data_IF_574453632587
#
_entry.id   IF_574453632587
#
_cell.length_a   1.000
_cell.length_b   1.000
_cell.length_c   1.000
_cell.angle_alpha   90.00
_cell.angle_beta   90.00
_cell.angle_gamma   90.00
#
_symmetry.space_group_name_H-M   'P 1'
#
loop_
_entity.id
_entity.type
_entity.pdbx_description
1 polymer ?
#
# COMPACT_ATOMS: atom_id res chain seq x y z
N UNK A 1 0.95 13.94 16.15
CA UNK A 1 2.23 15.01 15.74
C UNK A 1 1.81 15.62 17.06
N UNK A 2 2.87 16.22 18.02
CA UNK A 2 3.07 17.32 18.79
C UNK A 2 2.73 18.73 18.10
N UNK A 3 1.60 19.87 19.22
CA UNK A 3 1.93 21.03 18.42
C UNK A 3 3.26 21.65 18.89
N UNK A 4 4.26 22.12 17.51
CA UNK A 4 5.12 22.96 17.74
C UNK A 4 5.19 24.84 17.98
N UNK A 5 3.73 24.89 17.78
CA UNK A 5 3.51 26.39 18.29
C UNK A 5 3.49 27.38 16.94
N UNK A 6 3.73 26.67 15.53
CA UNK A 6 3.61 27.69 14.54
C UNK A 6 2.39 26.52 13.80
N UNK A 7 1.70 27.62 13.13
CA UNK A 7 0.25 27.10 12.05
C UNK A 7 0.57 26.25 11.48
N UNK A 8 1.32 26.62 10.32
CA UNK A 8 2.06 26.18 9.02
C UNK A 8 3.03 24.95 9.54
N UNK A 9 3.88 25.15 10.43
CA UNK A 9 4.89 24.12 10.78
C UNK A 9 3.50 22.42 11.31
N UNK A 10 3.24 23.20 12.65
CA UNK A 10 1.74 22.43 12.52
C UNK A 10 0.64 21.20 11.76
N UNK A 11 0.43 21.97 10.90
CA UNK A 11 -0.04 22.14 9.46
C UNK A 11 0.81 20.69 8.69
N UNK A 12 2.29 20.95 8.54
CA UNK A 12 3.00 20.03 7.58
C UNK A 12 2.89 18.84 8.54
N UNK A 13 3.17 18.74 9.74
CA UNK A 13 3.08 17.69 10.86
C UNK A 13 2.30 16.72 10.63
N UNK A 14 0.64 17.49 10.90
CA UNK A 14 -0.52 16.81 10.39
C UNK A 14 -0.20 16.16 9.00
N UNK A 15 0.20 16.80 8.13
CA UNK A 15 -0.26 16.29 6.09
C UNK A 15 0.58 14.89 6.54
N UNK A 16 1.21 15.10 6.92
CA UNK A 16 2.85 14.20 7.21
C UNK A 16 2.01 12.57 7.69
N UNK A 17 0.82 13.15 8.95
CA UNK A 17 1.08 12.19 9.90
C UNK A 17 -0.49 11.39 9.21
N UNK A 18 -1.51 11.94 8.72
CA UNK A 18 -2.67 11.69 8.02
C UNK A 18 -2.24 11.06 6.18
N UNK A 19 -1.33 11.59 5.52
CA UNK A 19 -1.10 11.08 4.61
C UNK A 19 -0.30 9.52 5.18
N UNK A 20 0.49 9.06 5.69
CA UNK A 20 1.41 8.73 6.47
C UNK A 20 0.49 7.23 6.75
N UNK A 21 -0.80 7.74 7.82
CA UNK A 21 -1.20 6.47 8.05
C UNK A 21 -2.76 6.17 7.22
N UNK A 22 -2.74 7.01 6.18
CA UNK A 22 -3.61 6.16 5.09
C UNK A 22 -3.07 5.28 3.92
N UNK A 23 -1.39 6.09 3.69
CA UNK A 23 -0.38 4.65 3.40
C UNK A 23 -0.45 2.95 3.99
N UNK A 24 -0.08 3.86 5.24
CA UNK A 24 -0.35 1.95 5.93
C UNK A 24 -1.28 1.86 5.85
N UNK A 25 -2.35 2.24 6.22
CA UNK A 25 -3.90 1.45 5.92
C UNK A 25 -4.25 0.79 4.96
N UNK A 26 -3.44 1.03 3.55
CA UNK A 26 -3.45 0.40 2.15
C UNK A 26 -2.75 -0.42 2.09
N UNK A 27 -1.20 -0.70 2.84
CA UNK A 27 -0.78 -1.42 3.03
C UNK A 27 -1.27 -2.72 3.91
N UNK A 28 -1.48 -2.30 5.03
CA UNK A 28 -2.21 -3.41 5.91
C UNK A 28 -3.55 -4.17 4.92
N UNK A 29 -4.36 -3.34 4.22
CA UNK A 29 -5.15 -3.88 3.62
C UNK A 29 -4.84 -4.85 2.29
N UNK A 30 -3.57 -4.30 1.92
CA UNK A 30 -3.05 -5.35 0.55
C UNK A 30 -2.19 -6.33 1.13
N UNK A 31 -1.76 -6.70 2.81
CA UNK A 31 -1.21 -7.96 2.90
C UNK A 31 -2.20 -8.48 4.02
N UNK A 32 -3.53 -8.20 4.05
CA UNK A 32 -4.85 -8.87 4.75
C UNK A 32 -5.46 -9.76 3.15
N UNK A 33 -5.25 -9.12 1.97
CA UNK A 33 -6.16 -9.60 0.88
C UNK A 33 -5.48 -10.75 0.09
N UNK A 34 -3.86 -10.44 0.58
CA UNK A 34 -2.54 -11.31 -0.23
C UNK A 34 -2.64 -12.50 1.25
N UNK A 35 -2.56 -12.06 2.59
CA UNK A 35 -3.37 -13.41 3.40
C UNK A 35 -4.73 -14.50 2.58
N UNK A 36 -5.93 -13.74 2.38
CA UNK A 36 -6.86 -14.30 2.47
C UNK A 36 -6.85 -15.19 1.25
N UNK A 37 -6.18 -14.71 0.36
CA UNK A 37 -6.12 -15.54 -1.05
C UNK A 37 -5.20 -16.52 -0.90
N UNK A 38 -3.95 -16.42 0.03
CA UNK A 38 -3.28 -17.71 0.06
C UNK A 38 -4.37 -18.68 1.01
N UNK A 39 -4.79 -18.56 1.79
CA UNK A 39 -6.01 -19.33 2.67
C UNK A 39 -7.20 -19.82 1.67
N UNK A 40 -7.61 -19.30 1.16
CA UNK A 40 -8.58 -19.60 0.24
C UNK A 40 -7.72 -20.87 -0.89
N UNK A 41 -6.85 -20.29 -1.56
CA UNK A 41 -6.29 -21.69 -2.26
C UNK A 41 -5.40 -22.32 -1.56
N UNK A 42 -5.30 -23.05 -0.28
CA UNK A 42 -4.37 -23.53 0.17
C UNK A 42 -2.74 -23.81 -0.20
N UNK A 43 -2.17 -21.74 -0.26
CA UNK A 43 -0.98 -21.77 0.04
C UNK A 43 -0.33 -21.79 0.84
N UNK A 44 0.92 -22.41 1.27
CA UNK A 44 2.11 -22.48 2.31
C UNK A 44 2.17 -21.24 2.89
N UNK A 45 2.80 -20.75 3.83
CA UNK A 45 3.11 -19.53 4.71
C UNK A 45 4.18 -19.16 3.70
N UNK A 46 4.19 -18.23 3.04
CA UNK A 46 5.38 -17.66 1.81
C UNK A 46 5.32 -17.71 0.62
N UNK A 47 4.36 -18.72 0.29
CA UNK A 47 3.68 -18.61 -0.97
C UNK A 47 3.93 -17.21 -1.82
N UNK A 48 4.80 -17.21 -2.88
CA UNK A 48 4.39 -15.48 -3.55
C UNK A 48 2.94 -15.30 -4.49
N UNK A 49 2.96 -14.36 -4.45
CA UNK A 49 1.49 -13.74 -5.09
C UNK A 49 1.30 -14.16 -6.52
N UNK A 50 2.36 -14.85 -7.41
CA UNK A 50 2.24 -15.89 -8.84
C UNK A 50 1.94 -17.02 -8.54
N UNK A 51 2.17 -17.85 -7.20
CA UNK A 51 1.93 -19.26 -6.98
C UNK A 51 0.94 -19.69 -6.43
N UNK A 52 0.04 -18.64 -6.10
CA UNK A 52 -1.25 -18.52 -5.53
C UNK A 52 -2.38 -18.84 -7.07
N UNK A 53 -1.73 -17.58 -7.41
CA UNK A 53 -2.54 -17.51 -8.92
C UNK A 53 -2.13 -18.62 -10.10
N UNK A 54 -0.84 -19.45 -9.58
CA UNK A 54 -1.05 -20.96 -10.56
C UNK A 54 -1.91 -21.62 -10.07
N UNK A 55 -2.01 -21.98 -8.43
CA UNK A 55 -2.70 -23.25 -7.78
C UNK A 55 -4.10 -22.68 -8.70
N UNK A 56 -4.73 -21.01 -8.62
CA UNK A 56 -5.81 -20.83 -9.12
C UNK A 56 -6.09 -21.48 -10.49
N UNK A 57 -5.15 -21.28 -11.23
CA UNK A 57 -5.30 -22.17 -12.56
C UNK A 57 -5.54 -23.60 -13.01
N UNK A 58 -4.64 -23.87 -12.55
CA UNK A 58 -4.12 -25.41 -12.28
C UNK A 58 -5.89 -26.07 -11.66
N UNK A 59 -6.41 -25.56 -10.32
CA UNK A 59 -7.48 -26.32 -9.89
C UNK A 59 -8.59 -26.03 -10.83
N UNK A 60 -8.78 -24.70 -11.86
CA UNK A 60 -9.87 -24.32 -12.80
C UNK A 60 -9.36 -24.77 -13.95
N UNK A 61 -8.30 -25.53 -14.36
CA UNK A 61 -8.15 -25.18 -15.47
C UNK A 61 -8.98 -26.05 -16.70
N UNK A 62 -9.92 -27.15 -16.24
CA UNK A 62 -10.95 -27.86 -16.78
C UNK A 62 -12.27 -27.53 -16.98
N UNK A 63 -12.56 -26.20 -16.40
CA UNK A 63 -14.07 -25.78 -17.01
C UNK A 63 -13.65 -23.85 -16.80
N UNK A 64 -12.62 -23.60 -16.56
CA UNK A 64 -12.32 -21.90 -17.07
C UNK A 64 -10.39 -21.95 -17.75
N UNK A 65 -11.07 -20.78 -18.09
CA UNK A 65 -9.48 -19.98 -18.60
C UNK A 65 -9.83 -18.94 -17.41
N UNK A 66 -8.43 -19.27 -16.77
CA UNK A 66 -7.91 -18.30 -15.47
C UNK A 66 -6.59 -17.76 -15.87
N UNK A 67 -6.65 -16.30 -16.08
CA UNK A 67 -5.05 -15.45 -16.05
C UNK A 67 -5.88 -14.19 -15.47
N UNK A 68 -4.45 -13.60 -15.32
CA UNK A 68 -3.93 -12.31 -14.67
C UNK A 68 -4.26 -11.37 -15.85
N UNK A 69 -5.05 -10.10 -16.10
CA UNK A 69 -4.79 -9.07 -16.93
C UNK A 69 -4.20 -7.78 -16.24
N UNK A 70 -3.57 -6.84 -16.80
CA UNK A 70 -3.17 -5.51 -16.21
C UNK A 70 -3.51 -4.99 -17.10
N UNK A 71 -3.66 -3.39 -16.46
CA UNK A 71 -4.11 -1.90 -17.06
C UNK A 71 -3.36 -1.12 -16.35
N UNK A 72 -1.96 -0.68 -16.86
CA UNK A 72 -1.11 0.07 -15.83
C UNK A 72 -0.84 -0.20 -14.81
N UNK A 73 -1.38 0.17 -13.75
CA UNK A 73 -1.19 -0.03 -12.13
C UNK A 73 -2.08 -1.30 -11.96
N UNK A 74 -3.37 -1.26 -12.52
CA UNK A 74 -4.72 -2.18 -11.88
C UNK A 74 -3.95 -3.47 -12.89
N UNK A 75 -4.49 -4.35 -11.68
CA UNK A 75 -4.76 -6.01 -12.13
C UNK A 75 -5.65 -6.76 -11.54
N UNK A 76 -5.66 -7.25 -12.50
CA UNK A 76 -7.16 -8.31 -11.89
C UNK A 76 -7.23 -10.24 -12.55
N UNK A 77 -8.21 -10.53 -11.83
CA UNK A 77 -7.94 -11.78 -12.09
C UNK A 77 -8.94 -12.17 -13.45
N UNK A 78 -9.06 -12.53 -14.60
CA UNK A 78 -10.04 -12.74 -15.57
C UNK A 78 -10.35 -14.15 -15.56
N UNK A 79 -11.49 -14.36 -15.71
CA UNK A 79 -11.88 -15.57 -15.60
C UNK A 79 -12.92 -15.92 -16.71
N UNK A 80 -12.70 -16.62 -17.81
CA UNK A 80 -13.43 -17.19 -19.25
C UNK A 80 -13.90 -18.39 -18.70
N UNK A 81 -14.74 -18.85 -18.96
CA UNK A 81 -15.49 -20.87 -19.86
C UNK A 81 -14.73 -21.31 -20.67
N UNK A 82 -14.30 -22.16 -20.24
CA UNK A 82 -13.91 -22.89 -21.19
C UNK A 82 -14.94 -23.89 -22.11
N UNK A 83 -14.73 -23.40 -23.13
CA UNK A 83 -16.14 -23.84 -23.86
C UNK A 83 -16.61 -25.44 -23.73
N UNK A 84 -17.36 -25.77 -23.05
CA UNK A 84 -17.59 -27.25 -23.14
C UNK A 84 -18.99 -27.15 -23.71
N UNK A 85 -18.85 -27.90 -25.06
CA UNK A 85 -20.30 -28.36 -25.96
C UNK A 85 -21.10 -26.96 -26.28
N UNK A 86 -20.97 -26.13 -26.74
CA UNK A 86 -21.52 -24.76 -27.08
C UNK A 86 -23.31 -24.52 -26.09
N UNK A 87 -23.35 -25.10 -24.76
CA UNK A 87 -24.11 -24.13 -24.23
C UNK A 87 -23.54 -23.47 -23.11
N UNK A 88 -23.16 -22.21 -23.50
CA UNK A 88 -23.05 -21.11 -22.27
C UNK A 88 -24.57 -21.42 -21.34
N UNK A 89 -23.96 -21.76 -19.99
CA UNK A 89 -24.42 -22.36 -18.84
C UNK A 89 -23.91 -20.82 -18.38
N UNK A 90 -24.79 -19.33 -17.94
CA UNK A 90 -24.90 -18.61 -17.15
C UNK A 90 -24.33 -18.98 -15.79
N UNK A 91 -23.92 -20.34 -15.46
CA UNK A 91 -23.65 -20.58 -13.96
C UNK A 91 -22.76 -19.52 -13.40
N UNK A 92 -23.22 -19.31 -12.03
CA UNK A 92 -22.54 -18.17 -11.06
C UNK A 92 -21.52 -18.66 -10.97
N UNK A 93 -20.03 -18.47 -10.63
CA UNK A 93 -18.72 -18.62 -10.58
C UNK A 93 -18.75 -19.14 -9.42
N UNK A 94 -17.85 -20.60 -9.53
CA UNK A 94 -17.38 -21.07 -8.10
C UNK A 94 -17.33 -19.85 -7.03
N UNK A 95 -17.61 -20.55 -6.01
CA UNK A 95 -17.37 -19.55 -4.32
C UNK A 95 -15.93 -18.99 -4.26
N UNK A 96 -14.77 -20.25 -4.42
CA UNK A 96 -13.76 -19.95 -4.24
C UNK A 96 -13.13 -18.76 -5.43
N UNK A 97 -13.72 -19.58 -6.80
CA UNK A 97 -12.92 -18.46 -7.65
C UNK A 97 -13.20 -17.07 -7.40
N UNK A 98 -14.52 -16.68 -7.39
CA UNK A 98 -14.94 -15.59 -7.31
C UNK A 98 -15.01 -14.95 -5.62
N UNK A 99 -14.47 -15.75 -4.77
CA UNK A 99 -13.39 -14.74 -3.49
C UNK A 99 -12.08 -14.55 -4.32
N UNK A 100 -11.18 -15.59 -4.46
CA UNK A 100 -9.73 -15.37 -5.10
C UNK A 100 -9.75 -14.22 -6.50
N UNK A 101 -11.03 -13.87 -7.26
CA UNK A 101 -11.32 -12.56 -8.07
C UNK A 101 -11.44 -11.15 -7.11
N UNK A 102 -12.08 -11.52 -6.09
CA UNK A 102 -12.49 -9.96 -5.38
C UNK A 102 -11.16 -9.74 -4.55
N UNK A 103 -10.27 -10.87 -3.85
CA UNK A 103 -9.05 -10.64 -3.17
C UNK A 103 -7.73 -10.39 -3.98
N UNK A 104 -7.62 -10.51 -5.61
CA UNK A 104 -7.30 -9.94 -6.14
C UNK A 104 -6.98 -8.74 -6.50
N UNK A 105 -8.20 -8.43 -7.09
CA UNK A 105 -8.71 -6.70 -6.81
C UNK A 105 -8.31 -5.92 -5.62
N UNK A 106 -8.64 -6.55 -4.76
CA UNK A 106 -8.37 -5.41 -3.25
C UNK A 106 -7.11 -5.47 -3.16
N UNK A 107 -5.85 -6.66 -3.43
CA UNK A 107 -4.44 -6.43 -3.51
C UNK A 107 -3.86 -5.63 -4.91
N UNK A 108 -4.87 -5.33 -5.64
CA UNK A 108 -4.30 -4.29 -6.96
C UNK A 108 -4.81 -2.62 -6.16
N UNK A 109 -6.02 -2.64 -6.22
CA UNK A 109 -6.49 -1.54 -5.35
C UNK A 109 -5.50 -0.90 -4.41
N UNK A 110 -5.14 -1.74 -3.27
CA UNK A 110 -4.38 -1.06 -2.29
C UNK A 110 -2.87 -1.14 -2.64
N UNK A 111 -2.02 -2.09 -3.25
CA UNK A 111 -0.58 -1.69 -3.89
C UNK A 111 -0.97 -0.53 -4.47
N UNK A 112 -1.98 -0.18 -5.37
CA UNK A 112 -1.83 1.39 -5.78
C UNK A 112 -1.94 2.75 -5.17
N UNK A 113 -2.79 2.53 -4.44
CA UNK A 113 -3.14 3.48 -3.17
C UNK A 113 -1.88 3.26 -2.02
N UNK A 114 -1.07 2.57 -1.75
CA UNK A 114 0.04 2.54 -1.11
C UNK A 114 0.96 3.01 -1.87
N UNK A 115 1.16 2.86 -3.42
CA UNK A 115 2.70 3.42 -4.12
C UNK A 115 1.91 4.98 -4.27
N UNK A 116 0.62 5.21 -4.52
CA UNK A 116 0.57 6.39 -5.04
C UNK A 116 0.45 7.51 -3.63
N UNK A 117 0.13 7.53 -2.44
CA UNK A 117 1.13 8.02 -1.24
C UNK A 117 2.05 8.41 -1.34
N UNK A 118 3.01 7.59 -1.72
CA UNK A 118 4.70 7.87 -1.70
C UNK A 118 4.83 8.69 -2.21
N UNK A 119 4.62 8.91 -2.93
CA UNK A 119 5.31 10.38 -3.76
C UNK A 119 5.37 11.28 -2.83
N UNK A 120 3.84 11.78 -2.94
CA UNK A 120 3.67 13.08 -1.72
C UNK A 120 4.27 12.75 -0.10
N UNK A 121 4.42 11.47 0.23
CA UNK A 121 5.25 11.39 1.88
C UNK A 121 6.52 11.58 1.60
N UNK A 122 7.35 11.44 0.45
CA UNK A 122 8.48 11.45 0.29
C UNK A 122 8.98 12.68 -0.41
N UNK A 123 7.76 13.40 -0.64
CA UNK A 123 8.32 15.52 -0.75
C UNK A 123 7.87 15.87 0.60
N UNK A 124 6.73 15.41 1.60
CA UNK A 124 7.01 15.97 2.61
C UNK A 124 7.76 15.60 3.95
N UNK A 125 8.67 14.18 4.01
CA UNK A 125 9.38 14.15 4.56
C UNK A 125 10.99 14.77 4.32
N UNK A 126 10.84 14.85 2.46
CA UNK A 126 12.80 15.70 2.23
C UNK A 126 12.26 17.06 2.68
N UNK A 127 10.98 17.52 3.04
CA UNK A 127 11.20 18.76 3.16
C UNK A 127 11.49 19.21 4.58
N UNK A 128 10.82 18.74 5.88
CA UNK A 128 10.77 18.08 6.69
C UNK A 128 11.96 18.35 7.46
N UNK A 129 13.02 17.39 7.06
CA UNK A 129 14.40 16.72 7.07
C UNK A 129 15.24 17.87 6.23
N UNK A 130 15.01 18.58 5.52
CA UNK A 130 15.69 19.39 5.47
C UNK A 130 15.48 21.08 6.03
N UNK A 131 14.32 21.61 6.92
CA UNK A 131 14.18 22.83 7.27
C UNK A 131 14.41 22.73 8.60
N UNK A 132 14.69 21.21 9.23
CA UNK A 132 14.94 21.16 10.90
C UNK A 132 15.92 22.04 11.54
N UNK A 133 16.45 22.84 10.76
CA UNK A 133 17.84 23.59 11.66
C UNK A 133 16.89 24.91 11.68
N UNK A 134 16.36 25.53 10.45
CA UNK A 134 15.63 26.78 10.52
C UNK A 134 13.86 26.43 11.09
N UNK A 135 13.59 25.42 11.23
CA UNK A 135 12.24 25.31 12.39
C UNK A 135 13.06 25.55 13.70
N UNK A 136 13.98 24.63 13.90
CA UNK A 136 14.03 24.90 15.15
C UNK A 136 14.54 26.47 15.52
N UNK A 137 15.02 26.84 15.02
CA UNK A 137 15.11 28.48 15.34
C UNK A 137 13.92 29.59 15.48
N UNK A 138 13.21 28.96 14.37
CA UNK A 138 11.35 30.17 14.53
C UNK A 138 11.13 29.19 15.59
N UNK A 139 10.81 28.25 16.02
CA UNK A 139 10.01 27.34 17.66
C UNK A 139 10.48 27.97 18.54
N UNK A 140 12.05 28.37 18.64
CA UNK A 140 12.61 29.44 19.42
C UNK A 140 12.22 30.75 19.88
N UNK A 141 12.30 31.21 18.49
CA UNK A 141 12.08 32.55 18.51
C UNK A 141 10.48 32.95 18.70
N UNK A 142 9.43 31.99 18.33
CA UNK A 142 7.77 31.92 18.62
C UNK A 142 7.33 32.06 20.15
N UNK A 143 8.33 30.63 20.16
CA UNK A 143 8.12 30.82 21.96
C UNK A 143 7.73 31.99 22.79
N UNK A 144 7.32 32.07 23.54
CA UNK A 144 6.55 33.37 24.73
C UNK A 144 7.21 33.08 25.98
N UNK A 145 7.98 32.22 26.30
CA UNK A 145 8.86 31.91 27.74
C UNK A 145 9.81 31.10 27.42
N UNK A 146 10.57 30.86 27.99
CA UNK A 146 11.86 30.48 28.04
C UNK A 146 11.55 28.47 28.39
N UNK A 147 10.38 27.81 29.22
CA UNK A 147 9.52 26.94 29.82
C UNK A 147 8.72 26.51 28.20
N UNK A 148 7.92 27.57 27.60
CA UNK A 148 7.81 27.04 26.37
C UNK A 148 8.41 26.68 25.26
N UNK A 149 9.25 27.55 25.32
CA UNK A 149 10.24 27.03 24.35
C UNK A 149 11.49 25.50 24.55
N UNK A 150 11.44 25.39 25.92
CA UNK A 150 11.89 24.25 26.61
C UNK A 150 10.75 23.09 25.62
N UNK A 151 9.27 23.17 25.87
CA UNK A 151 8.05 22.05 25.39
C UNK A 151 7.85 22.13 23.62
N UNK A 152 8.41 23.28 23.22
CA UNK A 152 7.84 23.32 21.92
C UNK A 152 9.27 22.42 20.69
N UNK A 153 10.27 22.45 21.88
CA UNK A 153 11.62 21.91 20.89
C UNK A 153 11.64 20.56 21.25
N UNK A 154 11.35 20.14 22.74
CA UNK A 154 11.28 18.76 22.67
C UNK A 154 10.26 18.14 21.77
N UNK A 155 8.86 18.59 21.53
CA UNK A 155 7.69 18.34 20.80
C UNK A 155 8.52 18.38 19.12
N UNK A 156 9.22 19.41 18.61
CA UNK A 156 9.92 19.18 17.40
C UNK A 156 10.71 18.03 17.36
N UNK A 157 11.60 17.87 17.91
CA UNK A 157 12.62 16.78 18.26
C UNK A 157 11.47 15.35 18.18
N UNK A 158 10.64 15.20 19.14
CA UNK A 158 9.76 13.86 19.23
C UNK A 158 9.12 13.95 17.93
N UNK A 159 8.63 14.82 16.91
CA UNK A 159 7.82 14.75 15.62
C UNK A 159 9.13 14.50 14.75
N UNK A 160 10.26 15.23 14.88
CA UNK A 160 11.40 15.05 13.83
C UNK A 160 11.86 13.34 13.73
N UNK A 161 11.57 12.86 14.83
CA UNK A 161 11.90 11.17 14.98
C UNK A 161 10.69 10.61 14.89
N UNK A 162 9.93 10.71 15.22
CA UNK A 162 8.42 10.29 13.80
C UNK A 162 8.43 10.46 12.32
N UNK A 163 8.59 11.63 12.34
CA UNK A 163 8.83 11.81 10.67
C UNK A 163 10.00 10.50 9.70
N UNK A 164 11.06 10.36 11.20
CA UNK A 164 12.31 9.55 10.60
C UNK A 164 11.75 8.11 10.02
N UNK A 165 11.21 7.39 11.14
CA UNK A 165 10.68 6.54 11.41
C UNK A 165 9.26 6.06 10.37
N UNK A 166 8.56 7.02 10.22
CA UNK A 166 7.61 6.92 9.14
C UNK A 166 8.13 6.73 7.79
N UNK A 167 9.07 7.55 7.28
CA UNK A 167 10.26 7.54 6.24
C UNK A 167 10.69 6.16 5.99
N UNK A 168 11.09 5.82 6.87
CA UNK A 168 11.82 4.41 6.63
C UNK A 168 10.55 3.14 6.73
N UNK A 169 9.52 2.72 7.07
CA UNK A 169 8.25 2.70 7.20
C UNK A 169 7.35 2.62 5.93
N UNK A 170 7.58 3.85 5.24
CA UNK A 170 7.12 4.54 4.15
C UNK A 170 7.66 3.49 2.47
N UNK A 171 9.02 3.83 2.94
CA UNK A 171 9.95 3.19 1.83
C UNK A 171 9.63 1.41 1.66
N UNK A 172 9.74 0.96 2.78
CA UNK A 172 9.29 -0.69 3.21
C UNK A 172 7.56 -0.97 2.18
N UNK A 173 6.82 -0.33 2.74
CA UNK A 173 5.41 -0.14 2.21
C UNK A 173 5.35 -0.25 0.69
N UNK A 174 5.85 0.91 0.24
CA UNK A 174 6.11 0.91 -1.31
C UNK A 174 6.80 -0.01 -1.99
N UNK A 175 8.31 -0.47 -1.43
CA UNK A 175 8.66 -1.27 -1.89
C UNK A 175 8.05 -2.45 -1.82
N UNK A 176 7.49 -2.99 -1.06
CA UNK A 176 6.71 -4.12 -1.15
C UNK A 176 5.62 -4.31 -1.88
N UNK A 177 4.29 -3.07 -2.26
CA UNK A 177 3.74 -2.63 -3.30
C UNK A 177 4.09 -3.18 -4.31
N UNK A 178 5.19 -2.41 -4.59
CA UNK A 178 5.94 -2.38 -6.29
C UNK A 178 6.32 -3.71 -6.16
N UNK A 179 6.68 -4.43 -5.62
CA UNK A 179 6.71 -6.08 -5.88
C UNK A 179 6.29 -6.65 -6.05
N UNK A 180 4.53 -6.71 -5.82
CA UNK A 180 3.53 -7.44 -5.49
C UNK A 180 2.87 -6.46 -7.13
N UNK A 181 3.04 -5.47 -7.81
CA UNK A 181 2.98 -5.18 -9.51
C UNK A 181 4.23 -6.03 -10.31
N UNK A 182 5.12 -5.84 -9.96
CA UNK A 182 5.96 -6.71 -10.90
C UNK A 182 5.83 -8.06 -10.80
N UNK A 183 5.73 -8.97 -9.76
CA UNK A 183 4.85 -10.40 -9.48
C UNK A 183 3.83 -10.46 -10.89
N UNK A 184 2.29 -9.16 -10.71
CA UNK A 184 1.18 -9.10 -11.24
C UNK A 184 1.91 -9.45 -12.89
N UNK A 185 2.60 -8.02 -13.35
CA UNK A 185 3.13 -7.94 -14.98
C UNK A 185 4.09 -9.26 -15.03
N UNK A 186 4.94 -9.96 -14.21
CA UNK A 186 4.96 -11.00 -14.80
C UNK A 186 4.02 -12.00 -15.19
N UNK A 187 3.07 -12.56 -14.08
CA UNK A 187 2.42 -13.67 -14.52
C UNK A 187 1.04 -13.19 -15.88
N UNK A 188 0.86 -11.76 -15.91
CA UNK A 188 -0.03 -11.23 -16.76
C UNK A 188 0.87 -11.18 -18.10
N UNK A 189 2.01 -11.64 -18.41
CA UNK A 189 3.07 -11.21 -19.44
C UNK A 189 2.76 -9.86 -20.10
N UNK A 190 2.86 -9.22 -19.27
CA UNK A 190 3.51 -7.79 -19.37
C UNK A 190 4.72 -7.30 -19.13
N UNK A 191 5.26 -6.57 -19.88
CA UNK A 191 6.47 -5.68 -20.05
C UNK A 191 5.87 -4.39 -18.90
N UNK A 192 6.44 -3.98 -17.55
CA UNK A 192 6.10 -2.57 -17.19
C UNK A 192 7.29 -1.86 -17.41
#
# INVERSE_FOLDING_TARGET
MRRVGLPELDQRFSDVAETFNEQQQHYEAMVRHISSLRQSCDCAHGDAFAECVGKIREEHQATYRVSLKMNGYDFSLSVIPAVLNGKHLEEPLPPRLKLAQDEVRGISESARATISRGTTLQELFAWLLRCRDPMAEQVKQAAPSYQEQGRLNENLEENMREVRRAKESSVGYRQRAGEVLTEAAQIAGAHL
#
